data_IF_001492968668
#
_entry.id   IF_001492968668
#
_cell.length_a   1.000
_cell.length_b   1.000
_cell.length_c   1.000
_cell.angle_alpha   90.00
_cell.angle_beta   90.00
_cell.angle_gamma   90.00
#
_symmetry.space_group_name_H-M   'P 1'
#
loop_
_entity.id
_entity.type
_entity.pdbx_description
1 polymer ?
#
# COMPACT_ATOMS: atom_id res chain seq x y z
N UNK A 1 -28.03 -8.91 0.18
CA UNK A 1 -28.79 -10.01 -0.90
C UNK A 1 -30.57 -9.66 -0.68
N UNK A 2 -31.23 -9.58 -1.72
CA UNK A 2 -32.71 -9.82 -2.49
C UNK A 2 -33.23 -10.90 -2.83
N UNK A 3 -33.63 -11.45 -2.07
CA UNK A 3 -34.15 -13.20 -2.96
C UNK A 3 -33.12 -13.54 -4.25
N UNK A 4 -31.65 -13.88 -3.51
CA UNK A 4 -30.56 -14.72 -3.85
C UNK A 4 -30.33 -13.17 -5.08
N UNK A 5 -30.04 -11.77 -5.41
CA UNK A 5 -29.92 -11.03 -6.22
C UNK A 5 -28.87 -10.16 -4.57
N UNK A 6 -27.34 -9.98 -5.23
CA UNK A 6 -26.25 -9.19 -4.78
C UNK A 6 -26.94 -8.05 -4.86
N UNK A 7 -26.58 -7.02 -4.32
CA UNK A 7 -27.28 -5.25 -4.44
C UNK A 7 -26.20 -4.64 -4.32
N UNK A 8 -25.91 -4.06 -5.05
CA UNK A 8 -24.08 -2.89 -4.77
C UNK A 8 -24.17 -1.91 -5.52
N UNK A 9 -25.82 -1.20 -6.01
CA UNK A 9 -25.91 0.29 -6.32
C UNK A 9 -26.94 0.64 -5.47
N UNK A 10 -27.15 1.80 -5.45
CA UNK A 10 -27.90 2.89 -4.45
C UNK A 10 -29.40 2.93 -5.15
N UNK A 11 -30.88 2.55 -5.01
CA UNK A 11 -31.77 2.63 -5.32
C UNK A 11 -32.91 1.95 -4.63
N UNK A 12 -34.19 1.81 -5.33
CA UNK A 12 -35.12 1.36 -4.68
C UNK A 12 -35.62 -0.36 -5.46
N UNK A 13 -35.27 -1.14 -4.58
CA UNK A 13 -35.62 -2.43 -5.11
C UNK A 13 -36.91 -2.87 -4.38
N UNK A 14 -37.75 -4.06 -5.80
CA UNK A 14 -39.13 -4.23 -4.88
C UNK A 14 -38.64 -5.29 -5.42
N UNK A 15 -39.24 -6.92 -4.40
CA UNK A 15 -39.16 -8.28 -5.22
C UNK A 15 -40.64 -9.14 -4.38
N UNK A 16 -41.41 -9.53 -5.28
CA UNK A 16 -42.35 -10.12 -5.00
C UNK A 16 -42.39 -11.66 -4.77
N UNK A 17 -42.47 -11.81 -3.37
CA UNK A 17 -42.09 -13.61 -2.64
C UNK A 17 -43.58 -14.22 -2.56
N UNK A 18 -43.58 -15.28 -3.62
CA UNK A 18 -44.33 -16.05 -4.14
C UNK A 18 -44.41 -17.36 -3.07
N UNK A 19 -45.65 -17.53 -2.49
CA UNK A 19 -46.04 -18.62 -1.72
C UNK A 19 -46.77 -19.53 -2.68
N UNK A 20 -46.73 -21.29 -2.38
CA UNK A 20 -47.46 -22.12 -2.56
C UNK A 20 -48.79 -22.17 -2.50
N UNK A 21 -49.41 -21.20 -1.59
CA UNK A 21 -50.63 -20.90 -1.84
C UNK A 21 -51.15 -19.14 -1.98
N UNK A 22 -50.53 -18.83 -2.70
CA UNK A 22 -51.07 -17.90 -4.04
C UNK A 22 -51.33 -16.55 -2.97
N UNK A 23 -50.76 -16.53 -1.42
CA UNK A 23 -50.15 -15.35 -0.63
C UNK A 23 -48.93 -14.85 -1.18
N UNK A 24 -48.84 -14.20 -1.46
CA UNK A 24 -47.52 -12.98 -2.23
C UNK A 24 -47.14 -11.89 -1.34
N UNK A 25 -45.91 -12.01 -0.97
CA UNK A 25 -45.75 -10.61 -0.03
C UNK A 25 -44.66 -10.01 -1.18
N UNK A 26 -44.87 -8.84 -0.81
CA UNK A 26 -44.18 -7.40 -2.03
C UNK A 26 -43.01 -7.12 -0.25
N UNK A 27 -41.73 -7.09 -0.83
CA UNK A 27 -40.75 -6.35 0.02
C UNK A 27 -40.27 -5.29 -0.73
N UNK A 28 -40.39 -4.21 -0.37
CA UNK A 28 -39.69 -2.95 -0.78
C UNK A 28 -38.34 -2.45 0.02
N UNK A 29 -37.45 -2.50 -0.52
CA UNK A 29 -35.77 -1.72 -0.19
C UNK A 29 -35.49 -0.77 -0.71
N UNK A 30 -35.43 0.40 0.28
CA UNK A 30 -34.54 1.81 -0.14
C UNK A 30 -32.81 1.33 0.35
N UNK A 31 -32.32 1.22 -0.62
CA UNK A 31 -30.80 0.69 -0.80
C UNK A 31 -30.12 2.39 -1.02
N UNK A 32 -29.28 2.57 0.07
CA UNK A 32 -28.42 3.62 -0.21
C UNK A 32 -26.73 2.93 0.21
N UNK A 33 -25.99 2.83 -1.04
CA UNK A 33 -24.59 2.59 -1.01
C UNK A 33 -23.51 3.70 -1.25
N UNK A 34 -22.75 3.72 0.01
CA UNK A 34 -21.77 4.80 -0.13
C UNK A 34 -20.45 5.03 -1.50
N UNK A 35 -19.97 5.79 -1.97
CA UNK A 35 -19.21 5.50 -2.83
C UNK A 35 -17.93 5.40 -2.08
N UNK A 36 -17.11 4.33 -2.15
CA UNK A 36 -15.51 4.08 -1.28
C UNK A 36 -14.55 4.87 -1.86
N UNK A 37 -14.03 6.45 -1.09
CA UNK A 37 -13.40 6.82 -1.05
C UNK A 37 -12.02 6.63 -1.52
N UNK A 38 -11.49 7.41 -2.60
CA UNK A 38 -9.87 6.78 -3.26
C UNK A 38 -9.06 7.98 -2.99
N UNK A 39 -8.15 7.26 -2.05
CA UNK A 39 -6.84 7.88 -1.66
C UNK A 39 -5.71 7.92 -2.94
N UNK A 40 -4.71 8.98 -3.85
CA UNK A 40 -3.59 8.48 -4.05
C UNK A 40 -2.29 9.29 -3.50
N UNK A 41 -1.70 7.88 -2.88
CA UNK A 41 -0.36 8.57 -2.33
C UNK A 41 0.97 8.35 -3.33
N UNK A 42 1.78 9.17 -3.32
CA UNK A 42 3.51 8.74 -4.06
C UNK A 42 4.39 9.08 -3.07
N UNK A 43 5.11 8.03 -2.92
CA UNK A 43 6.21 8.24 -1.24
C UNK A 43 7.24 7.54 -2.29
N UNK A 44 8.51 8.06 -1.53
CA UNK A 44 10.05 7.29 -1.94
C UNK A 44 10.72 6.96 -0.65
N UNK A 45 11.03 5.63 -0.81
CA UNK A 45 11.78 5.58 0.44
C UNK A 45 13.07 4.47 0.34
N UNK A 46 13.84 4.53 1.26
CA UNK A 46 15.47 3.68 0.84
C UNK A 46 15.47 2.37 0.90
N UNK A 47 16.29 1.25 0.26
CA UNK A 47 16.40 0.36 0.11
C UNK A 47 16.82 -0.04 1.69
N UNK A 48 15.55 -1.56 2.06
CA UNK A 48 15.94 -1.44 3.35
C UNK A 48 14.61 -0.86 4.36
N UNK A 49 14.15 0.17 3.86
CA UNK A 49 13.17 0.88 5.14
C UNK A 49 11.45 0.06 4.49
N UNK A 50 10.18 0.41 4.94
CA UNK A 50 9.20 -0.29 4.89
C UNK A 50 8.26 1.23 4.86
N UNK A 51 6.94 1.52 3.64
CA UNK A 51 5.97 2.22 4.29
C UNK A 51 4.49 1.43 4.62
N UNK A 52 4.00 2.12 4.93
CA UNK A 52 2.74 1.38 6.01
C UNK A 52 1.73 1.95 5.19
N UNK A 53 0.49 1.67 4.73
CA UNK A 53 -1.03 1.52 4.53
C UNK A 53 -1.78 1.10 5.44
N UNK A 54 -2.57 1.28 6.62
CA UNK A 54 -3.13 0.69 7.55
C UNK A 54 -2.51 -0.55 8.04
N UNK A 55 -3.25 -1.84 7.95
CA UNK A 55 -2.08 -3.27 8.25
C UNK A 55 -0.90 -3.63 7.26
N UNK A 56 -1.13 -3.17 6.21
CA UNK A 56 0.00 -3.45 5.05
C UNK A 56 1.30 -2.67 4.85
N UNK A 57 2.50 -3.37 4.88
CA UNK A 57 4.20 -3.13 4.48
C UNK A 57 4.34 -3.00 3.39
N UNK A 58 4.98 -1.99 2.92
CA UNK A 58 5.36 -1.92 1.46
C UNK A 58 6.86 -1.51 1.58
N UNK A 59 7.55 -2.57 0.90
CA UNK A 59 9.26 -2.15 0.77
C UNK A 59 9.78 -2.01 -0.61
N UNK A 60 8.86 -2.45 -1.61
CA UNK A 60 9.23 -2.48 -2.96
C UNK A 60 8.97 -1.36 -3.78
N UNK A 61 9.47 -1.17 -4.95
CA UNK A 61 9.21 -0.17 -5.89
C UNK A 61 7.58 -0.80 -6.68
N UNK A 62 6.47 -0.09 -6.75
CA UNK A 62 5.35 -0.49 -7.21
C UNK A 62 4.13 0.24 -7.43
N UNK A 63 3.08 -0.04 -7.66
CA UNK A 63 1.50 0.03 -7.43
C UNK A 63 0.50 -0.31 -6.86
N UNK A 64 0.64 -0.21 -5.40
CA UNK A 64 -0.57 -1.03 -4.65
C UNK A 64 -1.70 -0.56 -4.35
N UNK A 65 -2.77 -1.53 -3.60
CA UNK A 65 -4.37 -0.93 -3.57
C UNK A 65 -4.14 -1.95 -2.63
N UNK A 66 -4.66 -0.49 -1.23
CA UNK A 66 -5.30 -1.07 0.14
C UNK A 66 -6.47 -0.51 0.11
N UNK A 67 -7.46 -1.54 0.64
CA UNK A 67 -8.97 -1.20 1.05
C UNK A 67 -8.66 -1.54 2.74
N UNK A 68 -8.99 -0.12 3.25
CA UNK A 68 -9.17 0.08 4.69
C UNK A 68 -10.80 -0.02 4.75
N UNK A 69 -11.08 -0.65 6.04
CA UNK A 69 -12.41 -0.94 6.54
C UNK A 69 -12.60 0.04 7.33
N UNK A 70 -13.87 0.82 7.22
CA UNK A 70 -14.04 1.39 8.53
C UNK A 70 -14.90 1.03 9.18
N UNK A 71 -15.12 0.84 10.56
CA UNK A 71 -16.21 0.57 11.61
C UNK A 71 -17.35 0.30 11.11
N UNK A 72 -17.65 1.44 10.76
CA UNK A 72 -18.99 1.95 9.44
C UNK A 72 -19.35 1.66 8.91
N UNK A 73 -18.63 0.71 7.76
CA UNK A 73 -18.49 0.19 6.60
C UNK A 73 -18.50 1.06 5.18
N UNK A 74 -17.41 2.48 5.56
CA UNK A 74 -17.65 2.86 4.65
C UNK A 74 -16.33 3.09 4.33
N UNK A 75 -15.87 1.56 3.39
CA UNK A 75 -14.46 1.51 3.22
C UNK A 75 -13.77 2.58 2.39
N UNK A 76 -12.58 3.00 2.40
CA UNK A 76 -11.91 4.01 1.69
C UNK A 76 -10.27 2.70 0.71
N UNK A 77 -9.79 3.35 -0.42
CA UNK A 77 -9.24 2.40 -1.41
C UNK A 77 -8.25 3.12 -1.12
N UNK A 78 -6.61 2.88 -0.96
CA UNK A 78 -5.63 3.22 -0.89
C UNK A 78 -4.55 2.72 -2.49
N UNK A 79 -4.08 3.92 -3.14
CA UNK A 79 -3.56 3.75 -4.39
C UNK A 79 -2.38 4.04 -4.28
N UNK A 80 -1.19 3.30 -3.67
CA UNK A 80 0.18 4.15 -3.26
C UNK A 80 1.13 3.78 -4.84
N UNK A 81 1.96 4.56 -4.93
CA UNK A 81 3.05 4.37 -6.30
C UNK A 81 3.95 5.13 -5.18
N UNK A 82 4.70 3.75 -5.20
CA UNK A 82 6.20 3.83 -4.11
C UNK A 82 7.50 3.64 -4.89
N UNK A 83 8.45 4.63 -4.98
CA UNK A 83 9.48 3.92 -5.21
C UNK A 83 10.55 3.92 -3.74
N UNK A 84 11.18 2.59 -4.34
CA UNK A 84 12.49 2.29 -3.62
C UNK A 84 14.03 3.16 -4.06
N UNK A 85 14.62 3.82 -3.29
CA UNK A 85 15.92 3.49 -3.76
C UNK A 85 16.82 3.08 -3.24
N UNK A 86 17.78 2.64 -4.59
CA UNK A 86 18.85 1.96 -4.49
C UNK A 86 19.80 2.73 -3.41
N UNK A 87 21.16 2.69 -2.86
CA UNK A 87 22.23 2.75 -1.94
C UNK A 87 23.03 3.23 -3.31
N UNK A 88 23.80 4.46 -3.06
CA UNK A 88 24.67 5.06 -4.28
C UNK A 88 25.88 4.36 -3.77
N UNK A 89 26.54 4.30 -4.46
CA UNK A 89 27.97 3.63 -4.37
C UNK A 89 29.34 4.79 -4.95
N UNK A 90 29.97 4.88 -4.08
CA UNK A 90 30.93 6.37 -3.74
C UNK A 90 32.20 5.66 -4.06
N UNK A 91 33.03 6.08 -4.90
CA UNK A 91 33.98 5.41 -5.53
C UNK A 91 35.53 6.93 -4.71
N UNK A 92 36.35 6.32 -3.84
CA UNK A 92 37.25 7.50 -3.43
C UNK A 92 38.31 6.71 -3.48
N UNK A 93 39.67 7.67 -3.68
CA UNK A 93 41.12 7.47 -4.31
C UNK A 93 41.78 8.33 -3.50
N UNK A 94 42.74 7.63 -2.99
CA UNK A 94 43.65 8.61 -2.33
C UNK A 94 44.89 7.95 -2.17
N UNK A 95 46.01 8.78 -1.79
CA UNK A 95 47.37 8.47 -1.64
C UNK A 95 47.88 8.88 -0.23
N UNK A 96 48.07 8.35 0.60
CA UNK A 96 48.89 8.90 1.57
C UNK A 96 50.62 8.25 1.83
N UNK A 97 51.22 8.87 2.49
CA UNK A 97 53.05 8.69 3.03
C UNK A 97 53.33 7.34 3.62
N UNK A 98 54.47 7.26 3.93
CA UNK A 98 54.64 6.13 4.83
C UNK A 98 54.40 6.44 6.23
N UNK A 99 53.77 5.69 6.70
CA UNK A 99 52.96 5.93 8.46
C UNK A 99 51.92 6.87 8.59
N UNK A 100 51.79 7.19 7.78
CA UNK A 100 50.17 7.88 7.70
C UNK A 100 49.03 7.21 7.79
N UNK A 101 48.11 7.20 8.00
CA UNK A 101 46.76 6.63 7.80
C UNK A 101 45.50 7.47 6.98
N UNK A 102 44.71 6.72 6.18
CA UNK A 102 43.32 7.75 6.08
C UNK A 102 42.46 7.22 6.61
N UNK A 103 41.13 7.98 6.76
CA UNK A 103 40.00 7.16 7.30
C UNK A 103 38.93 7.49 6.77
N UNK A 104 38.11 6.92 6.62
CA UNK A 104 36.52 6.43 6.06
C UNK A 104 35.75 5.99 7.10
N UNK A 105 34.67 6.93 7.20
CA UNK A 105 33.93 6.58 8.43
C UNK A 105 34.35 6.14 9.58
N UNK A 106 34.11 5.14 10.57
CA UNK A 106 35.25 4.62 11.22
C UNK A 106 36.11 3.77 11.18
N UNK A 107 36.02 3.32 10.01
CA UNK A 107 37.22 2.65 8.95
C UNK A 107 38.60 3.21 8.89
N UNK A 108 40.15 2.90 8.99
CA UNK A 108 40.97 3.25 9.47
C UNK A 108 42.00 2.62 8.27
N UNK A 109 42.70 3.02 7.17
CA UNK A 109 43.73 2.72 5.82
C UNK A 109 45.07 3.10 5.89
N UNK A 110 45.94 2.30 6.56
CA UNK A 110 47.44 2.62 6.08
C UNK A 110 48.44 1.46 5.15
N UNK A 111 48.03 0.93 4.09
CA UNK A 111 48.76 0.37 3.67
C UNK A 111 47.85 0.20 1.85
N UNK A 112 48.24 0.12 0.82
CA UNK A 112 47.57 -0.43 0.05
C UNK A 112 46.46 -1.39 -0.54
N UNK A 113 45.65 -1.12 -1.05
CA UNK A 113 44.64 -1.85 -1.37
C UNK A 113 43.10 -1.36 -2.10
N UNK A 114 42.20 -1.70 -2.15
CA UNK A 114 41.23 -1.93 -2.52
C UNK A 114 40.32 -2.64 -1.39
N UNK A 115 39.28 -1.40 -1.01
CA UNK A 115 38.26 -1.79 0.36
C UNK A 115 37.00 -1.31 0.20
N UNK A 116 36.10 -1.86 0.51
CA UNK A 116 34.97 -1.81 0.65
C UNK A 116 34.55 -1.34 2.29
N UNK A 117 33.58 -0.77 2.42
CA UNK A 117 33.31 -0.33 3.98
C UNK A 117 31.85 0.02 3.85
#
# INVERSE_FOLDING_TARGET
DLAGTLLTVTGSYSVTLQTAAQCDSVVNLELTVFPVDTVFLTEVICEGETFAVGDSLYDGTGQYSTLLTSSFGCDSLVELDLQVLAPIDVFLVDTICAGQSFAVGDSLFSSSGNYVV
#
